data_IF_357344054393
#
_entry.id   IF_357344054393
#
_cell.length_a   1.000
_cell.length_b   1.000
_cell.length_c   1.000
_cell.angle_alpha   90.00
_cell.angle_beta   90.00
_cell.angle_gamma   90.00
#
_symmetry.space_group_name_H-M   'P 1'
#
loop_
_entity.id
_entity.type
_entity.pdbx_description
1 polymer ?
#
# COMPACT_ATOMS: atom_id res chain seq x y z
N UNK A 1 7.83 -1.19 3.75
CA UNK A 1 8.55 -0.24 3.03
C UNK A 1 8.43 -0.22 1.65
N UNK A 2 9.30 1.34 1.05
CA UNK A 2 9.30 1.56 -0.18
C UNK A 2 10.50 1.40 -0.63
N UNK A 3 10.51 1.17 -2.15
CA UNK A 3 11.76 0.67 -2.83
C UNK A 3 11.31 1.36 -4.44
N UNK A 4 12.19 1.78 -4.82
CA UNK A 4 12.59 2.51 -6.40
C UNK A 4 13.04 1.25 -6.97
N UNK A 5 12.61 0.35 -7.63
CA UNK A 5 12.31 -0.59 -8.62
C UNK A 5 12.71 -0.49 -10.05
N UNK A 6 13.63 -0.80 -10.92
CA UNK A 6 13.40 -1.40 -11.95
C UNK A 6 12.82 -2.57 -12.46
N UNK A 7 11.73 -2.35 -13.63
CA UNK A 7 10.86 -3.38 -14.03
C UNK A 7 10.82 -3.52 -15.45
N UNK A 8 10.62 -4.52 -16.41
CA UNK A 8 10.73 -4.82 -17.66
C UNK A 8 9.57 -5.25 -18.10
N UNK A 9 8.33 -4.45 -18.67
CA UNK A 9 7.09 -4.81 -19.40
C UNK A 9 6.86 -5.24 -20.88
N UNK A 10 6.32 -6.27 -21.51
CA UNK A 10 6.51 -6.12 -22.29
C UNK A 10 4.85 -5.95 -22.83
N UNK A 11 4.64 -5.27 -23.94
CA UNK A 11 3.42 -4.61 -24.23
C UNK A 11 2.82 -4.58 -25.94
N UNK A 12 2.06 -5.49 -25.85
CA UNK A 12 1.16 -5.84 -27.51
C UNK A 12 0.32 -4.26 -27.85
N UNK A 13 0.98 -4.25 -29.13
CA UNK A 13 0.07 -2.74 -29.84
C UNK A 13 -0.38 -3.41 -31.47
N UNK A 14 -1.81 -2.87 -31.43
CA UNK A 14 -2.69 -3.10 -32.49
C UNK A 14 -2.15 -2.19 -33.46
N UNK A 15 -2.24 -2.64 -34.80
CA UNK A 15 -1.29 -2.00 -35.85
C UNK A 15 -2.23 -1.07 -36.52
N UNK A 16 -3.67 -0.62 -36.40
CA UNK A 16 -4.03 1.16 -35.78
C UNK A 16 -3.07 2.17 -35.07
N UNK A 17 -2.86 1.39 -34.20
CA UNK A 17 -2.27 2.55 -33.26
C UNK A 17 -0.26 2.86 -34.19
N UNK A 18 -0.40 2.38 -35.27
CA UNK A 18 0.79 2.94 -35.22
C UNK A 18 1.41 4.35 -36.33
N UNK A 19 1.61 5.01 -35.56
CA UNK A 19 2.44 6.37 -36.00
C UNK A 19 3.02 7.00 -34.97
N UNK A 20 2.87 8.36 -35.07
CA UNK A 20 3.63 9.16 -34.14
C UNK A 20 3.32 9.36 -32.92
N UNK A 21 2.25 8.87 -32.78
CA UNK A 21 1.40 8.95 -31.12
C UNK A 21 1.52 7.34 -30.24
N UNK A 22 2.44 7.13 -31.30
CA UNK A 22 2.69 5.40 -30.52
C UNK A 22 3.11 5.29 -29.29
N UNK A 23 4.41 5.92 -29.11
CA UNK A 23 5.05 6.24 -27.81
C UNK A 23 4.14 6.83 -27.03
N UNK A 24 3.08 7.51 -26.69
CA UNK A 24 2.38 8.45 -25.86
C UNK A 24 1.67 7.06 -25.48
N UNK A 25 0.93 6.97 -26.77
CA UNK A 25 0.15 5.29 -26.24
C UNK A 25 0.61 4.24 -25.40
N UNK A 26 1.89 4.16 -25.56
CA UNK A 26 2.68 2.58 -24.77
C UNK A 26 2.66 3.21 -23.41
N UNK A 27 2.94 4.75 -23.03
CA UNK A 27 3.16 5.28 -21.84
C UNK A 27 1.97 5.01 -21.32
N UNK A 28 0.87 5.89 -21.80
CA UNK A 28 -0.69 5.47 -20.93
C UNK A 28 -0.65 4.19 -20.44
N UNK A 29 -0.79 3.10 -21.68
CA UNK A 29 -0.85 2.00 -21.29
C UNK A 29 -0.05 1.43 -20.30
N UNK A 30 0.89 1.45 -20.67
CA UNK A 30 2.01 0.90 -19.45
C UNK A 30 1.23 1.70 -17.84
N UNK A 31 1.15 2.95 -17.53
CA UNK A 31 0.68 3.65 -16.30
C UNK A 31 -0.49 3.18 -15.99
N UNK A 32 -1.70 2.65 -16.76
CA UNK A 32 -3.17 1.87 -16.44
C UNK A 32 -2.82 0.32 -16.24
N UNK A 33 -1.66 0.29 -16.60
CA UNK A 33 -1.62 -1.37 -16.49
C UNK A 33 -0.72 -1.87 -15.11
N UNK A 34 -0.08 -1.43 -14.88
CA UNK A 34 0.98 -1.24 -13.85
C UNK A 34 0.66 -0.55 -12.31
N UNK A 35 0.81 0.60 -12.30
CA UNK A 35 -0.14 1.69 -11.11
C UNK A 35 -1.73 0.71 -10.47
N UNK A 36 -1.22 0.02 -9.09
CA UNK A 36 -2.27 -0.10 -8.34
C UNK A 36 -2.16 -1.61 -8.65
N UNK A 37 -1.29 -2.17 -9.41
CA UNK A 37 -0.68 -4.07 -9.87
C UNK A 37 -0.39 -4.20 -8.51
N UNK A 38 -0.48 -5.51 -8.46
CA UNK A 38 -0.10 -6.59 -7.19
C UNK A 38 0.34 -7.87 -7.86
N UNK A 39 2.15 -7.78 -8.16
CA UNK A 39 2.54 -8.83 -8.52
C UNK A 39 2.73 -10.13 -7.65
N UNK A 40 2.10 -10.13 -6.36
CA UNK A 40 2.47 -11.14 -5.25
C UNK A 40 3.28 -10.85 -4.57
N UNK A 41 4.15 -10.45 -5.00
CA UNK A 41 6.03 -9.64 -3.78
C UNK A 41 5.70 -8.42 -3.51
N UNK A 42 5.23 -7.85 -4.73
CA UNK A 42 5.12 -6.26 -4.04
C UNK A 42 3.92 -5.60 -4.60
N UNK A 43 3.39 -4.65 -4.02
CA UNK A 43 2.37 -3.69 -4.65
C UNK A 43 2.88 -2.35 -5.42
N UNK A 44 2.25 -2.07 -6.88
CA UNK A 44 3.15 -0.90 -7.28
C UNK A 44 2.39 -0.21 -7.37
N UNK A 45 3.00 1.02 -6.59
CA UNK A 45 2.08 2.43 -6.25
C UNK A 45 2.26 3.59 -7.75
N UNK A 46 3.32 3.89 -8.26
CA UNK A 46 3.34 4.61 -9.42
C UNK A 46 4.47 4.36 -10.08
N UNK A 47 4.18 4.48 -11.70
CA UNK A 47 5.19 4.40 -12.36
C UNK A 47 5.96 6.09 -12.44
N UNK A 48 7.36 5.68 -12.25
CA UNK A 48 7.77 7.22 -11.81
C UNK A 48 8.28 7.75 -13.45
N UNK A 49 9.34 6.40 -14.26
CA UNK A 49 9.75 7.09 -15.44
C UNK A 49 10.23 5.89 -16.26
N UNK A 50 10.51 6.21 -18.04
CA UNK A 50 10.81 5.21 -18.45
C UNK A 50 12.22 5.16 -18.97
N UNK A 51 12.91 3.91 -18.56
CA UNK A 51 14.18 4.14 -18.59
C UNK A 51 14.06 3.90 -20.33
N UNK A 52 14.03 3.03 -20.89
CA UNK A 52 14.23 2.64 -22.29
C UNK A 52 12.72 2.01 -23.22
N UNK A 53 12.74 2.15 -24.12
CA UNK A 53 11.17 1.74 -25.02
C UNK A 53 12.38 0.97 -25.71
N UNK A 54 12.26 -0.25 -25.94
CA UNK A 54 12.86 -1.71 -27.31
C UNK A 54 12.09 -1.41 -28.01
N UNK A 55 12.78 -1.86 -29.33
CA UNK A 55 12.28 -1.84 -30.64
C UNK A 55 11.10 -2.68 -30.90
N UNK A 56 9.74 -2.29 -31.33
CA UNK A 56 8.54 -2.99 -31.60
C UNK A 56 8.90 -4.55 -32.72
N UNK A 57 8.58 -5.78 -32.13
CA UNK A 57 8.88 -7.31 -32.61
C UNK A 57 6.82 -7.23 -33.75
N UNK A 58 7.07 -7.36 -34.90
CA UNK A 58 5.80 -7.59 -35.29
C UNK A 58 5.66 -9.26 -34.74
N UNK A 59 4.93 -9.44 -34.56
CA UNK A 59 4.50 -11.07 -34.53
C UNK A 59 3.67 -11.19 -35.79
N UNK A 60 4.33 -12.55 -36.19
CA UNK A 60 4.02 -13.26 -37.78
C UNK A 60 2.37 -14.35 -37.76
N UNK A 61 1.76 -13.65 -38.25
CA UNK A 61 0.23 -13.97 -38.49
C UNK A 61 -0.62 -13.01 -37.86
N UNK A 62 -0.63 -12.38 -37.13
CA UNK A 62 -1.14 -11.70 -36.17
C UNK A 62 -1.07 -9.90 -36.46
N UNK A 63 -0.09 -10.01 -36.83
CA UNK A 63 0.90 -8.07 -37.32
C UNK A 63 0.79 -7.19 -36.27
N UNK A 64 0.65 -7.68 -35.07
CA UNK A 64 0.33 -7.14 -33.92
C UNK A 64 1.84 -6.55 -33.55
N UNK A 65 2.17 -5.83 -32.71
CA UNK A 65 3.93 -5.22 -32.58
C UNK A 65 3.55 -5.41 -30.86
N UNK A 66 5.18 -5.98 -31.07
CA UNK A 66 5.37 -6.27 -29.18
C UNK A 66 6.86 -5.46 -28.60
N UNK A 67 6.72 -4.43 -27.57
CA UNK A 67 7.38 -3.28 -26.99
C UNK A 67 7.66 -4.25 -26.32
N UNK A 68 8.91 -4.17 -26.06
CA UNK A 68 9.76 -4.50 -25.01
C UNK A 68 10.39 -3.38 -23.90
N UNK A 69 8.94 -2.42 -22.75
CA UNK A 69 9.57 -1.43 -21.96
C UNK A 69 10.16 -1.75 -20.66
N UNK A 70 11.53 -1.22 -20.41
CA UNK A 70 12.00 -0.29 -19.28
C UNK A 70 11.61 0.70 -18.47
N UNK A 71 11.35 -0.11 -17.14
CA UNK A 71 10.57 1.65 -16.54
C UNK A 71 10.98 1.15 -14.75
N UNK A 72 11.20 2.13 -14.54
CA UNK A 72 11.28 2.66 -12.45
C UNK A 72 9.74 3.23 -12.33
N UNK A 73 9.62 1.86 -10.96
CA UNK A 73 8.31 2.05 -10.03
C UNK A 73 8.56 2.43 -8.68
N UNK A 74 8.03 3.31 -8.52
CA UNK A 74 7.91 2.76 -6.43
C UNK A 74 6.90 1.60 -6.54
N UNK A 75 7.84 0.79 -5.74
CA UNK A 75 6.91 -0.58 -5.24
C UNK A 75 6.84 -0.18 -3.59
N UNK A 76 5.89 -0.58 -2.93
CA UNK A 76 5.65 -1.00 -1.43
C UNK A 76 5.83 -2.77 -1.49
N UNK A 77 6.46 -3.16 -0.64
CA UNK A 77 6.62 -4.44 -0.30
C UNK A 77 7.03 -4.48 1.30
N UNK A 78 6.19 -5.25 2.04
CA UNK A 78 6.42 -5.40 3.38
C UNK A 78 7.24 -6.81 3.78
N UNK A 79 7.91 -6.32 4.91
CA UNK A 79 8.86 -8.02 5.39
C UNK A 79 8.68 -8.55 6.46
N UNK A 80 8.71 -9.34 6.56
CA UNK A 80 8.03 -10.21 8.05
C UNK A 80 9.66 -9.56 9.19
N UNK A 81 8.37 -9.32 10.16
CA UNK A 81 8.94 -8.72 11.25
C UNK A 81 9.55 -6.92 10.99
N UNK A 82 9.45 -6.56 10.02
CA UNK A 82 9.11 -5.16 10.06
C UNK A 82 7.93 -4.39 10.93
N UNK A 83 8.15 -3.38 11.09
CA UNK A 83 7.22 -2.66 12.03
C UNK A 83 6.45 -1.68 11.27
N UNK A 84 5.52 -1.14 11.16
CA UNK A 84 4.38 -0.90 10.38
C UNK A 84 3.58 0.09 10.69
N UNK A 85 3.84 1.63 10.39
CA UNK A 85 2.24 2.13 11.01
C UNK A 85 0.72 1.96 10.09
N UNK A 86 -0.22 1.37 11.05
CA UNK A 86 -1.63 1.07 9.79
C UNK A 86 -2.85 1.85 11.02
N UNK A 87 -3.38 2.41 9.96
CA UNK A 87 -4.96 2.95 10.44
C UNK A 87 -6.00 1.66 11.03
N UNK A 88 -6.58 1.56 12.25
CA UNK A 88 -7.61 1.43 12.38
C UNK A 88 -9.04 1.15 11.55
N UNK A 89 -9.45 0.42 10.95
CA UNK A 89 -10.84 0.54 9.79
C UNK A 89 -12.13 -0.16 10.83
N UNK A 90 -11.88 -1.27 11.52
CA UNK A 90 -12.86 -1.67 12.10
C UNK A 90 -12.40 -2.72 13.45
N UNK A 91 -13.10 -2.49 14.24
CA UNK A 91 -13.14 -3.53 15.89
C UNK A 91 -13.82 -4.21 15.74
N UNK A 92 -13.29 -5.44 15.94
CA UNK A 92 -14.73 -6.49 16.10
C UNK A 92 -14.61 -7.87 17.03
N UNK A 93 -14.94 -8.47 17.88
CA UNK A 93 -14.74 -9.06 19.35
C UNK A 93 -13.40 -10.22 19.08
N UNK A 94 -12.86 -10.60 17.84
CA UNK A 94 -12.19 -11.43 17.61
C UNK A 94 -10.52 -11.05 17.02
N UNK A 95 -11.07 -9.54 16.75
CA UNK A 95 -9.76 -8.90 16.92
C UNK A 95 -10.04 -7.53 15.74
N UNK A 96 -8.70 -6.67 15.68
CA UNK A 96 -8.74 -5.32 14.83
C UNK A 96 -8.91 -5.59 13.39
N UNK A 97 -9.16 -4.71 12.94
CA UNK A 97 -8.94 -4.73 11.26
C UNK A 97 -7.89 -3.33 10.96
N UNK A 98 -7.32 -3.11 10.53
CA UNK A 98 -6.09 -1.94 9.79
C UNK A 98 -5.65 -2.20 8.25
N UNK A 99 -5.12 -0.93 7.93
CA UNK A 99 -4.71 -0.92 6.69
C UNK A 99 -3.41 -0.15 6.60
N UNK A 100 -2.58 -0.69 6.28
CA UNK A 100 -1.07 -0.60 6.44
C UNK A 100 -0.62 -0.28 4.79
N UNK A 101 -0.76 1.11 4.79
CA UNK A 101 -0.83 1.10 3.41
C UNK A 101 -1.48 0.63 2.09
N UNK A 102 -1.58 -0.31 0.86
CA UNK A 102 -2.31 -1.04 0.37
C UNK A 102 -2.91 -2.31 0.92
N UNK A 103 -1.84 -2.33 2.67
CA UNK A 103 -2.14 -3.69 2.81
C UNK A 103 -3.46 -3.85 4.53
N UNK A 104 -4.19 -4.56 3.74
CA UNK A 104 -5.24 -5.25 4.89
C UNK A 104 -4.80 -6.10 5.80
N UNK A 105 -4.42 -5.91 6.93
CA UNK A 105 -3.83 -6.69 8.00
C UNK A 105 -5.16 -6.57 9.23
N UNK A 106 -5.33 -7.90 9.49
CA UNK A 106 -6.13 -8.34 10.60
C UNK A 106 -4.99 -8.79 11.75
N UNK A 107 -5.24 -7.58 12.81
CA UNK A 107 -4.74 -8.62 14.15
C UNK A 107 -5.55 -8.84 15.51
N UNK A 108 -5.03 -10.71 15.59
CA UNK A 108 -6.02 -11.29 16.66
C UNK A 108 -6.28 -10.47 17.63
N UNK A 109 -7.27 -11.39 18.42
CA UNK A 109 -7.15 -10.58 19.79
C UNK A 109 -6.08 -10.83 20.84
N UNK A 110 -5.30 -12.59 20.70
CA UNK A 110 -4.64 -12.94 21.27
C UNK A 110 -3.33 -12.40 20.96
N UNK A 111 -3.20 -11.47 20.04
CA UNK A 111 -1.93 -10.15 20.14
C UNK A 111 -1.75 -9.26 20.76
N UNK A 112 -3.32 -8.34 20.92
CA UNK A 112 -3.60 -7.17 21.39
C UNK A 112 -3.14 -7.17 23.12
N UNK A 113 -2.52 -6.76 23.83
CA UNK A 113 -2.54 -6.38 24.83
C UNK A 113 -3.73 -6.11 25.82
N UNK A 114 -4.11 -7.28 26.79
CA UNK A 114 -4.96 -6.98 27.58
C UNK A 114 -4.70 -6.30 28.72
N UNK A 115 -4.10 -4.93 28.58
CA UNK A 115 -4.34 -3.80 29.41
C UNK A 115 -6.42 -3.77 29.30
N UNK A 116 -6.67 -3.73 30.31
CA UNK A 116 -7.97 -3.21 30.95
C UNK A 116 -8.31 -1.94 30.39
N UNK A 117 -8.96 -1.91 29.24
CA UNK A 117 -9.48 -0.56 28.43
C UNK A 117 -10.09 0.20 29.98
N UNK A 118 -9.72 0.85 30.95
CA UNK A 118 -10.78 1.76 31.58
C UNK A 118 -11.51 2.64 30.87
N UNK A 119 -12.95 1.65 30.95
CA UNK A 119 -14.08 2.35 30.86
C UNK A 119 -13.65 4.03 30.44
N UNK A 120 -13.62 4.81 29.58
CA UNK A 120 -13.46 6.04 29.18
C UNK A 120 -14.79 6.48 29.98
N UNK A 121 -14.68 7.17 31.16
CA UNK A 121 -15.61 7.73 32.14
C UNK A 121 -16.38 8.75 31.72
N UNK A 122 -17.47 8.09 31.17
CA UNK A 122 -18.38 9.30 30.11
C UNK A 122 -18.64 10.58 30.86
N UNK A 123 -18.24 11.22 30.52
CA UNK A 123 -17.90 13.35 31.09
C UNK A 123 -19.86 13.37 31.81
N UNK A 124 -19.98 12.98 32.68
CA UNK A 124 -20.73 13.45 33.88
C UNK A 124 -20.32 13.76 35.09
N UNK A 125 -19.47 14.12 35.78
CA UNK A 125 -18.68 14.87 36.70
C UNK A 125 -17.29 15.45 36.45
N UNK A 126 -18.15 16.61 37.16
CA UNK A 126 -16.55 17.69 36.75
C UNK A 126 -15.21 17.26 37.68
N UNK A 127 -14.03 17.63 37.83
CA UNK A 127 -12.79 17.46 38.52
C UNK A 127 -13.50 18.01 39.78
N UNK A 128 -13.19 17.20 40.74
CA UNK A 128 -13.16 16.93 42.36
C UNK A 128 -11.51 17.35 42.47
N UNK A 129 -11.55 18.64 42.98
CA UNK A 129 -9.83 19.10 43.35
C UNK A 129 -9.90 18.98 45.02
N UNK A 130 -9.39 17.65 44.89
CA UNK A 130 -8.70 16.92 46.24
C UNK A 130 -7.96 18.05 46.94
N UNK A 131 -7.95 18.27 48.00
CA UNK A 131 -7.17 19.14 48.69
C UNK A 131 -5.87 18.05 49.47
N UNK A 132 -5.05 18.27 49.46
CA UNK A 132 -3.84 17.17 50.44
C UNK A 132 -4.32 17.92 52.08
N UNK A 133 -4.23 17.00 53.18
CA UNK A 133 -4.52 17.38 54.40
C UNK A 133 -4.41 15.80 55.30
N UNK A 134 -3.11 15.45 54.76
CA UNK A 134 -2.80 14.75 56.05
C UNK A 134 -3.49 15.03 57.91
N UNK A 135 -3.40 13.80 58.21
CA UNK A 135 -3.26 13.68 59.96
C UNK A 135 -3.21 12.07 60.16
N UNK A 136 -2.36 11.25 60.72
CA UNK A 136 -1.86 10.30 61.96
C UNK A 136 -2.57 10.12 62.72
N UNK A 137 -3.23 8.85 63.07
CA UNK A 137 -2.83 8.11 64.27
C UNK A 137 -4.17 6.99 64.17
N UNK A 138 -3.28 5.64 64.31
CA UNK A 138 -2.93 4.81 65.15
C UNK A 138 -4.08 4.72 66.31
N UNK A 139 -4.96 3.90 66.62
CA UNK A 139 -5.36 2.33 67.35
C UNK A 139 -5.51 1.38 66.80
#
# INVERSE_FOLDING_TARGET
>A
MFFLKEETKVISLHPSYFGPNMREYLINRLNEEEEGRCTGDHFVICVMDMVDIGEGRVLPGSGQAEYTIKYRAIIWKPFRGETVDAIVTSVKPTGIFTLAGPLSVFIARKYLLSTRIMPTRSSKRGPVYGSKSSVSSLT
#
